data_IF_547469898845
#
_entry.id   IF_547469898845
#
_cell.length_a   1.000
_cell.length_b   1.000
_cell.length_c   1.000
_cell.angle_alpha   90.00
_cell.angle_beta   90.00
_cell.angle_gamma   90.00
#
_symmetry.space_group_name_H-M   'P 1'
#
loop_
_entity.id
_entity.type
_entity.pdbx_description
1 polymer ?
#
# COMPACT_ATOMS: atom_id res chain seq x y z
N UNK A 1 6.32 -17.63 -27.32
CA UNK A 1 5.97 -16.84 -26.64
C UNK A 1 7.29 -16.58 -26.29
N UNK A 2 7.85 -14.95 -26.96
CA UNK A 2 9.18 -14.20 -26.27
C UNK A 2 8.82 -13.51 -25.02
N UNK A 3 9.41 -13.90 -24.04
CA UNK A 3 9.34 -13.22 -22.57
C UNK A 3 10.19 -11.94 -23.44
N UNK A 4 9.70 -10.62 -22.96
CA UNK A 4 10.56 -9.45 -23.26
C UNK A 4 11.34 -8.92 -21.73
N UNK A 5 12.44 -8.92 -22.34
CA UNK A 5 13.44 -8.46 -21.11
C UNK A 5 12.64 -7.51 -20.29
N UNK A 6 12.92 -8.12 -19.15
CA UNK A 6 12.59 -6.72 -17.88
C UNK A 6 13.94 -5.71 -18.25
N UNK A 7 13.03 -4.25 -18.19
CA UNK A 7 13.83 -2.73 -18.44
C UNK A 7 14.95 -3.39 -17.60
N UNK A 8 16.66 -2.66 -17.71
CA UNK A 8 17.40 -2.24 -16.96
C UNK A 8 17.26 -1.48 -16.13
N UNK A 9 17.68 -2.31 -14.66
CA UNK A 9 17.83 -0.85 -13.30
C UNK A 9 17.56 0.38 -13.12
N UNK A 10 18.22 0.98 -13.96
CA UNK A 10 19.06 2.10 -14.30
C UNK A 10 17.12 2.76 -14.53
N UNK A 11 16.93 2.25 -15.83
CA UNK A 11 15.26 3.11 -16.74
C UNK A 11 14.12 2.81 -15.08
N UNK A 12 14.02 1.76 -14.85
CA UNK A 12 12.89 1.77 -13.96
C UNK A 12 13.05 2.61 -12.69
N UNK A 13 14.38 2.98 -12.13
CA UNK A 13 14.72 4.26 -11.40
C UNK A 13 14.42 5.21 -11.67
N UNK A 14 14.52 5.96 -13.28
CA UNK A 14 14.66 7.26 -13.37
C UNK A 14 12.54 7.04 -13.87
N UNK A 15 11.96 6.25 -14.21
CA UNK A 15 10.72 6.37 -14.23
C UNK A 15 9.73 6.15 -13.38
N UNK A 16 10.31 5.96 -11.82
CA UNK A 16 9.30 5.49 -10.95
C UNK A 16 9.65 7.24 -10.26
N UNK A 17 10.89 8.05 -10.04
CA UNK A 17 11.09 9.34 -10.00
C UNK A 17 10.14 10.00 -10.30
N UNK A 18 9.59 9.49 -11.09
CA UNK A 18 8.95 10.81 -12.16
C UNK A 18 7.56 11.00 -12.00
N UNK A 19 6.86 9.87 -11.39
CA UNK A 19 5.55 9.34 -10.88
C UNK A 19 4.88 10.26 -10.24
N UNK A 20 6.13 10.62 -8.86
CA UNK A 20 5.78 11.84 -7.83
C UNK A 20 7.15 12.66 -7.44
N UNK A 21 5.59 14.01 -7.40
CA UNK A 21 7.04 15.15 -6.92
C UNK A 21 7.51 14.83 -5.71
N UNK A 22 8.70 15.96 -5.62
CA UNK A 22 9.29 15.43 -4.31
C UNK A 22 8.42 15.90 -3.25
N UNK A 23 7.57 16.49 -3.04
CA UNK A 23 6.57 16.63 -2.16
C UNK A 23 5.42 15.88 -1.40
N UNK A 24 5.25 15.29 -3.06
CA UNK A 24 4.38 13.87 -2.36
C UNK A 24 4.95 12.43 -2.33
N UNK A 25 6.41 12.82 -2.63
CA UNK A 25 7.24 11.56 -1.63
C UNK A 25 7.38 11.74 -0.37
N UNK A 26 7.24 13.04 -0.03
CA UNK A 26 7.61 13.51 1.66
C UNK A 26 5.98 12.77 1.93
N UNK A 27 5.32 13.02 1.82
CA UNK A 27 3.42 12.93 1.75
C UNK A 27 3.65 11.21 2.40
N UNK A 28 3.88 10.44 0.88
CA UNK A 28 4.05 9.28 1.19
C UNK A 28 4.77 8.84 2.70
N UNK A 29 5.98 8.77 2.82
CA UNK A 29 6.47 8.51 3.35
C UNK A 29 6.08 8.67 4.87
N UNK A 30 5.98 10.05 5.05
CA UNK A 30 5.10 10.68 6.54
C UNK A 30 3.62 9.55 6.45
N UNK A 31 3.28 9.39 5.78
CA UNK A 31 1.62 8.68 5.58
C UNK A 31 2.36 7.00 5.92
N UNK A 32 3.03 6.33 5.38
CA UNK A 32 3.46 5.01 5.40
C UNK A 32 4.32 5.16 7.02
N UNK A 33 4.78 5.97 7.76
CA UNK A 33 4.89 5.82 9.04
C UNK A 33 4.31 6.40 9.97
N UNK A 34 3.38 7.08 9.51
CA UNK A 34 2.29 7.26 10.39
C UNK A 34 0.85 5.61 10.87
N UNK A 35 0.95 5.43 9.57
CA UNK A 35 -0.02 3.74 9.54
C UNK A 35 0.83 2.96 10.10
N UNK A 36 2.19 3.18 9.91
CA UNK A 36 3.32 1.61 10.52
C UNK A 36 3.10 2.35 12.09
N UNK A 37 3.12 3.57 12.60
CA UNK A 37 2.82 3.44 14.22
C UNK A 37 1.56 3.32 14.81
N UNK A 38 0.80 3.88 13.62
CA UNK A 38 -0.94 3.73 14.72
C UNK A 38 -2.05 3.46 13.06
N UNK A 39 -2.70 2.51 13.34
CA UNK A 39 -4.17 2.57 12.08
C UNK A 39 -4.79 3.29 12.73
N UNK A 40 -5.62 4.34 11.86
CA UNK A 40 -6.22 5.18 12.44
C UNK A 40 -7.25 5.20 11.03
N UNK A 41 -8.56 5.05 11.24
CA UNK A 41 -9.71 4.88 10.97
C UNK A 41 -10.66 6.23 10.72
N UNK A 42 -11.05 6.22 9.85
CA UNK A 42 -12.04 7.44 8.95
C UNK A 42 -13.42 7.13 10.22
N UNK A 43 -14.02 7.86 11.04
CA UNK A 43 -15.74 7.21 11.75
C UNK A 43 -15.94 6.29 11.21
N UNK A 44 -16.47 5.34 11.64
CA UNK A 44 -17.30 3.94 11.70
C UNK A 44 -16.81 3.18 10.25
N UNK A 45 -15.45 3.66 9.80
CA UNK A 45 -15.01 3.09 8.78
C UNK A 45 -14.94 1.78 9.69
N UNK A 46 -13.81 1.36 10.55
CA UNK A 46 -13.43 0.60 11.44
C UNK A 46 -14.21 -0.59 11.42
N UNK A 47 -15.43 -0.75 11.83
CA UNK A 47 -16.42 -1.65 12.69
C UNK A 47 -17.47 -1.68 11.24
N UNK A 48 -17.39 -0.91 9.93
CA UNK A 48 -18.10 -1.32 8.73
C UNK A 48 -17.11 -2.42 7.71
N UNK A 49 -16.14 -2.22 7.66
CA UNK A 49 -15.07 -2.80 7.26
C UNK A 49 -14.97 -4.43 7.96
N UNK A 50 -14.85 -4.42 9.03
CA UNK A 50 -14.39 -5.66 10.15
C UNK A 50 -15.84 -6.19 9.29
N UNK A 51 -16.98 -6.47 9.50
CA UNK A 51 -18.37 -6.48 9.21
C UNK A 51 -18.02 -7.09 8.23
N UNK A 52 -17.88 -6.69 7.06
CA UNK A 52 -17.63 -6.71 5.47
C UNK A 52 -16.45 -7.61 5.48
N UNK A 53 -15.37 -7.83 6.29
CA UNK A 53 -14.18 -9.24 6.04
C UNK A 53 -15.02 -10.28 6.79
N UNK A 54 -15.65 -9.91 7.76
CA UNK A 54 -16.62 -11.08 8.45
C UNK A 54 -17.68 -11.79 7.83
N UNK A 55 -18.51 -11.13 7.18
CA UNK A 55 -19.49 -11.29 6.03
C UNK A 55 -18.56 -12.26 4.92
N UNK A 56 -17.41 -11.83 3.88
CA UNK A 56 -17.13 -11.98 3.08
C UNK A 56 -15.81 -13.75 3.72
N UNK A 57 -16.29 -14.13 4.95
CA UNK A 57 -14.78 -15.13 5.44
C UNK A 57 -13.77 -14.87 5.49
N UNK A 58 -13.37 -13.76 5.32
CA UNK A 58 -11.96 -13.32 4.88
C UNK A 58 -11.14 -13.05 6.36
N UNK A 59 -11.89 -13.55 7.45
CA UNK A 59 -11.91 -12.83 8.71
C UNK A 59 -12.79 -12.94 9.95
N UNK A 60 -12.63 -14.16 10.71
CA UNK A 60 -13.45 -14.29 11.80
C UNK A 60 -13.24 -13.39 13.43
N UNK A 61 -12.08 -13.03 13.35
CA UNK A 61 -11.83 -11.95 14.43
C UNK A 61 -12.28 -10.49 14.81
N UNK A 62 -11.75 -9.89 15.64
CA UNK A 62 -12.00 -8.55 16.39
C UNK A 62 -11.55 -7.72 15.62
N UNK A 63 -11.69 -6.48 15.86
CA UNK A 63 -11.20 -5.35 15.25
C UNK A 63 -9.37 -4.91 15.51
N UNK A 64 -9.11 -5.45 16.78
CA UNK A 64 -7.97 -5.71 16.83
C UNK A 64 -6.72 -6.88 16.69
N UNK A 65 -7.87 -7.97 15.85
CA UNK A 65 -6.87 -8.97 14.84
C UNK A 65 -7.02 -8.79 13.55
N UNK A 66 -8.33 -7.09 13.05
CA UNK A 66 -7.94 -6.79 11.81
C UNK A 66 -6.96 -6.15 11.83
N UNK A 67 -6.35 -5.49 12.67
CA UNK A 67 -5.55 -4.42 13.03
C UNK A 67 -4.08 -4.89 12.91
N UNK A 68 -4.08 -5.99 13.77
CA UNK A 68 -3.08 -6.67 13.63
C UNK A 68 -2.81 -7.18 12.01
N UNK A 69 -3.76 -7.58 11.13
CA UNK A 69 -3.29 -7.73 9.97
C UNK A 69 -2.46 -6.81 9.08
N UNK A 70 -3.51 -5.28 9.51
CA UNK A 70 -3.25 -4.12 8.74
C UNK A 70 -1.56 -4.28 9.60
N UNK A 71 -0.69 -4.38 10.31
CA UNK A 71 0.56 -4.13 11.01
C UNK A 71 1.32 -4.96 10.89
N UNK A 72 0.97 -6.33 9.93
CA UNK A 72 2.19 -7.23 9.53
C UNK A 72 2.15 -7.01 8.22
N UNK A 73 1.09 -6.29 7.65
CA UNK A 73 1.45 -5.73 6.14
C UNK A 73 1.98 -4.55 6.12
N UNK A 74 2.12 -3.74 6.74
CA UNK A 74 2.63 -2.23 6.45
C UNK A 74 3.50 -1.97 7.05
N UNK A 75 4.43 -2.90 8.16
CA UNK A 75 5.49 -3.08 9.04
C UNK A 75 6.60 -4.29 8.24
N UNK A 76 6.07 -4.84 7.56
CA UNK A 76 7.29 -5.35 6.74
C UNK A 76 7.60 -5.27 5.71
N UNK A 77 9.15 -4.56 5.71
CA UNK A 77 9.66 -3.92 5.07
C UNK A 77 10.47 -4.41 3.72
N UNK A 78 10.18 -6.40 3.52
CA UNK A 78 9.73 -6.66 1.97
C UNK A 78 8.55 -6.76 1.38
N UNK A 79 7.57 -6.02 1.73
CA UNK A 79 6.03 -5.74 1.23
C UNK A 79 5.95 -4.70 0.28
N UNK A 80 5.37 -4.75 -0.58
CA UNK A 80 5.17 -4.01 -1.64
C UNK A 80 4.15 -2.64 -1.66
N UNK A 81 4.94 -1.46 -2.08
CA UNK A 81 4.05 -0.21 -1.99
C UNK A 81 3.61 0.38 -3.26
N UNK A 82 2.48 0.56 -3.53
CA UNK A 82 1.77 0.90 -4.46
C UNK A 82 1.26 2.45 -4.89
N UNK A 83 1.24 3.34 -5.67
CA UNK A 83 0.56 4.75 -5.99
C UNK A 83 -0.89 3.96 -6.36
N UNK A 84 -2.31 4.65 -5.85
CA UNK A 84 -3.67 4.52 -6.46
C UNK A 84 -4.18 6.29 -6.82
N UNK A 85 -4.19 6.53 -7.45
CA UNK A 85 -4.87 7.62 -8.21
C UNK A 85 -6.20 7.00 -8.33
N UNK A 86 -7.31 7.80 -7.65
CA UNK A 86 -8.62 7.99 -7.68
C UNK A 86 -9.43 8.96 -7.57
N UNK A 87 -9.38 10.05 -9.27
CA UNK A 87 -10.00 11.14 -9.55
C UNK A 87 -9.46 12.22 -8.99
N UNK A 88 -8.30 12.50 -9.21
CA UNK A 88 -7.12 13.20 -8.60
C UNK A 88 -6.77 12.93 -7.46
N UNK A 89 -7.30 11.81 -6.31
CA UNK A 89 -6.84 12.20 -5.00
C UNK A 89 -5.73 10.55 -5.34
N UNK A 90 -4.71 10.98 -4.63
CA UNK A 90 -3.73 10.27 -4.19
C UNK A 90 -4.05 8.82 -2.98
N UNK A 91 -3.83 8.12 -3.02
CA UNK A 91 -3.93 6.86 -2.19
C UNK A 91 -2.45 5.80 -2.26
N UNK A 92 -2.45 5.60 -1.49
CA UNK A 92 -0.74 4.52 -0.94
C UNK A 92 -1.69 3.11 -1.14
N UNK A 93 -0.64 1.98 -0.97
CA UNK A 93 -1.27 0.77 -1.12
C UNK A 93 -0.33 -0.33 -0.87
N UNK A 94 -0.36 -0.77 0.25
CA UNK A 94 0.79 -1.77 0.73
C UNK A 94 0.46 -4.14 0.57
N UNK A 95 0.94 -4.01 -0.23
CA UNK A 95 0.40 -5.63 -0.70
C UNK A 95 1.77 -6.52 0.50
N UNK A 96 1.33 -6.88 0.69
CA UNK A 96 1.97 -8.62 1.40
C UNK A 96 1.25 -9.93 1.93
N UNK A 97 1.28 -10.54 2.27
CA UNK A 97 0.93 -11.57 3.08
C UNK A 97 0.79 -11.67 4.71
N UNK A 98 -0.59 -11.87 4.76
CA UNK A 98 -1.07 -12.15 6.44
C UNK A 98 -1.53 -13.46 6.74
N UNK A 99 -0.86 -14.38 7.47
CA UNK A 99 -1.09 -16.06 7.59
C UNK A 99 -1.02 -16.08 5.83
N UNK A 100 -1.81 -17.12 5.24
CA UNK A 100 -1.95 -17.70 4.27
C UNK A 100 -2.28 -16.86 3.25
N UNK A 101 -3.25 -15.84 3.41
CA UNK A 101 -3.70 -14.84 2.59
C UNK A 101 -2.91 -13.61 1.93
N UNK A 102 -3.29 -13.39 0.51
CA UNK A 102 -2.36 -11.95 0.04
C UNK A 102 -3.32 -10.73 0.41
N UNK A 103 -3.00 -9.81 1.15
CA UNK A 103 -3.82 -8.89 1.40
C UNK A 103 -3.33 -7.56 0.55
N UNK A 104 -4.11 -6.58 0.78
CA UNK A 104 -3.81 -5.24 0.04
C UNK A 104 -4.31 -3.85 0.89
N UNK A 105 -3.52 -3.53 1.99
CA UNK A 105 -3.90 -2.46 2.59
C UNK A 105 -3.88 -1.07 1.99
N UNK A 106 -5.13 -0.21 1.85
CA UNK A 106 -5.02 1.14 1.14
C UNK A 106 -5.36 1.86 1.90
N UNK A 107 -4.46 3.04 1.84
CA UNK A 107 -4.61 4.46 3.42
C UNK A 107 -4.47 6.01 2.46
N UNK A 108 -4.97 6.77 3.04
CA UNK A 108 -4.74 8.14 1.98
C UNK A 108 -3.28 8.74 3.08
N UNK A 109 -3.45 10.19 2.70
CA UNK A 109 -2.24 11.13 3.42
C UNK A 109 -2.33 10.85 4.73
N UNK A 110 -1.35 10.83 5.90
CA UNK A 110 -1.40 10.43 7.17
C UNK A 110 -1.77 9.65 7.49
N UNK A 111 -1.49 8.77 6.95
CA UNK A 111 -1.41 7.09 7.29
C UNK A 111 -3.13 6.95 7.65
N UNK A 112 -4.37 7.65 7.03
CA UNK A 112 -5.11 7.59 7.03
C UNK A 112 -5.96 6.26 6.40
N UNK A 113 -6.28 5.24 6.83
CA UNK A 113 -6.96 3.74 6.73
C UNK A 113 -8.07 4.55 5.70
N UNK A 114 -8.56 3.97 4.91
CA UNK A 114 -9.35 3.26 3.49
C UNK A 114 -10.12 2.42 3.65
N UNK A 115 -9.37 0.89 3.50
CA UNK A 115 -9.40 -0.80 3.70
C UNK A 115 -8.65 -1.33 3.51
N UNK A 116 -8.73 -2.60 4.15
CA UNK A 116 -7.81 -3.54 4.35
C UNK A 116 -8.25 -4.89 3.40
N UNK A 117 -8.20 -5.64 2.35
CA UNK A 117 -9.02 -7.44 2.27
C UNK A 117 -7.80 -8.09 1.13
N UNK A 118 -8.09 -9.44 1.17
CA UNK A 118 -7.97 -10.40 0.16
C UNK A 118 -8.47 -10.04 -0.67
N UNK A 119 -8.14 -9.50 -1.84
CA UNK A 119 -8.68 -9.98 -3.42
C UNK A 119 -8.77 -11.28 -3.66
N UNK A 120 -9.49 -11.33 -4.59
CA UNK A 120 -9.22 -12.99 -5.48
C UNK A 120 -7.82 -13.10 -6.29
N UNK A 121 -8.03 -12.47 -6.93
CA UNK A 121 -6.59 -12.26 -7.75
C UNK A 121 -5.85 -11.17 -7.29
N UNK A 122 -4.97 -10.67 -6.91
CA UNK A 122 -4.47 -9.06 -6.80
C UNK A 122 -3.85 -8.55 -7.47
N UNK A 123 -2.85 -9.23 -8.59
CA UNK A 123 -2.26 -9.30 -9.57
C UNK A 123 -3.06 -8.77 -10.91
N UNK A 124 -4.96 -9.25 -11.11
CA UNK A 124 -5.43 -8.64 -12.31
C UNK A 124 -5.89 -7.74 -11.54
N UNK A 125 -6.41 -7.13 -10.31
CA UNK A 125 -6.73 -6.06 -9.06
C UNK A 125 -6.03 -5.21 -9.77
N UNK A 126 -4.80 -5.35 -9.15
CA UNK A 126 -3.91 -3.72 -9.33
C UNK A 126 -3.61 -3.63 -10.91
N UNK A 127 -3.37 -3.80 -11.89
CA UNK A 127 -3.89 -3.95 -13.13
C UNK A 127 -4.79 -3.36 -13.94
N UNK A 128 -5.96 -4.06 -13.43
CA UNK A 128 -7.35 -3.44 -13.60
C UNK A 128 -7.81 -1.94 -13.12
N UNK A 129 -7.02 -1.85 -11.78
CA UNK A 129 -7.64 -0.40 -10.95
C UNK A 129 -6.30 0.56 -11.52
N UNK A 130 -5.03 0.07 -12.37
CA UNK A 130 -3.97 1.33 -12.56
C UNK A 130 -3.33 1.47 -11.59
N UNK A 131 -2.86 0.45 -10.18
CA UNK A 131 -2.31 0.61 -9.28
C UNK A 131 -0.69 1.03 -9.49
N UNK A 132 0.10 1.57 -9.69
CA UNK A 132 1.65 1.91 -9.77
C UNK A 132 2.44 1.60 -8.84
N UNK A 133 3.42 0.55 -9.40
CA UNK A 133 4.63 0.37 -8.35
C UNK A 133 5.42 0.83 -7.98
N UNK A 134 5.63 1.74 -6.91
CA UNK A 134 6.82 2.34 -6.08
C UNK A 134 7.95 1.70 -5.52
N UNK A 135 7.96 1.06 -4.76
CA UNK A 135 9.09 0.24 -4.33
C UNK A 135 8.86 -0.69 -2.83
N UNK A 136 9.58 -1.31 -2.13
CA UNK A 136 9.22 -1.80 -0.93
C UNK A 136 9.50 -1.00 0.40
N UNK A 137 8.69 -1.38 1.46
CA UNK A 137 8.45 -0.62 2.15
C UNK A 137 9.73 -0.16 2.88
N UNK A 138 10.70 -0.72 3.17
CA UNK A 138 11.94 -0.70 2.85
C UNK A 138 12.59 0.72 2.15
N UNK A 139 12.74 0.63 1.03
CA UNK A 139 13.02 1.69 0.46
C UNK A 139 12.05 3.10 0.96
N UNK A 140 11.09 2.87 0.36
CA UNK A 140 10.42 3.75 0.69
C UNK A 140 10.76 4.47 2.18
N UNK A 141 10.45 3.76 3.18
CA UNK A 141 10.77 4.10 4.88
C UNK A 141 12.51 4.85 4.60
N UNK A 142 13.12 4.80 3.84
CA UNK A 142 14.80 4.92 3.66
C UNK A 142 15.03 6.27 2.60
N UNK A 143 13.84 6.85 1.82
CA UNK A 143 13.77 7.22 1.00
C UNK A 143 14.04 8.95 1.50
N UNK A 144 15.01 9.44 1.09
CA UNK A 144 15.29 10.84 1.22
C UNK A 144 15.47 12.03 0.04
N UNK A 145 15.09 13.14 0.04
CA UNK A 145 15.16 13.84 -0.90
C UNK A 145 16.64 14.37 -1.08
N UNK A 146 17.13 14.34 -2.64
CA UNK A 146 18.31 14.06 -2.92
C UNK A 146 18.59 16.02 -3.54
N UNK A 147 19.22 16.33 -2.37
CA UNK A 147 19.77 17.86 -2.67
C UNK A 147 20.21 17.83 -3.88
N UNK A 148 19.31 18.46 -4.90
CA UNK A 148 20.68 18.76 -6.24
C UNK A 148 21.69 20.12 -5.93
N UNK A 149 22.61 19.98 -5.90
CA UNK A 149 24.28 20.82 -5.65
C UNK A 149 24.16 21.35 -7.01
#
# INVERSE_FOLDING_TARGET
MSRKPLPEKTFIIELIENVLSDEEWVTLVDALKAICNKVCWKPGKDIAHLKKRRRMKHLSGTLADYEQVIYDIVRNVGNIVYLYDFMGTHYYAVRGFAANNEWLVIFGWGGLMETAFPPQNIDEYLERRGFIFLGRVKEILQWTKKVKI
#
